data_IF_278002482259
#
_entry.id   IF_278002482259
#
_cell.length_a   1.000
_cell.length_b   1.000
_cell.length_c   1.000
_cell.angle_alpha   90.00
_cell.angle_beta   90.00
_cell.angle_gamma   90.00
#
_symmetry.space_group_name_H-M   'P 1'
#
loop_
_entity.id
_entity.type
_entity.pdbx_description
1 polymer ?
#
# COMPACT_ATOMS: atom_id res chain seq x y z
N UNK A 1 -11.25 24.87 -19.60
CA UNK A 1 -9.30 24.47 -18.90
C UNK A 1 -9.89 24.15 -17.71
N UNK A 2 -10.16 23.02 -17.65
CA UNK A 2 -9.99 21.99 -16.16
C UNK A 2 -8.90 21.86 -15.58
N UNK A 3 -8.73 23.15 -14.54
CA UNK A 3 -7.86 22.56 -13.27
C UNK A 3 -7.62 20.79 -12.85
N UNK A 4 -6.47 20.56 -13.47
CA UNK A 4 -6.15 19.18 -12.91
C UNK A 4 -6.66 19.16 -10.53
N UNK A 5 -7.78 19.19 -10.72
CA UNK A 5 -7.47 19.63 -8.85
C UNK A 5 -6.75 18.43 -8.05
N UNK A 6 -5.91 18.85 -7.95
CA UNK A 6 -4.71 18.90 -6.55
C UNK A 6 -4.87 17.21 -5.98
N UNK A 7 -4.62 16.18 -6.87
CA UNK A 7 -4.30 14.55 -6.35
C UNK A 7 -3.54 14.75 -5.28
N UNK A 8 -4.09 14.27 -3.74
CA UNK A 8 -3.50 14.47 -3.15
C UNK A 8 -2.28 13.45 -2.85
N UNK A 9 -0.69 13.80 -3.10
CA UNK A 9 0.27 12.99 -3.28
C UNK A 9 0.05 11.82 -1.91
N UNK A 10 -0.60 11.78 -0.98
CA UNK A 10 -0.60 10.86 0.16
C UNK A 10 -2.40 10.99 0.63
N UNK A 11 -3.11 9.62 0.72
CA UNK A 11 -4.68 9.46 1.05
C UNK A 11 -4.69 8.92 2.73
N UNK A 12 -4.90 9.24 3.80
CA UNK A 12 -5.29 8.96 5.14
C UNK A 12 -6.25 8.77 5.35
N UNK A 13 -6.65 7.83 6.45
CA UNK A 13 -7.93 7.83 6.66
C UNK A 13 -8.03 6.75 8.07
N UNK A 14 -8.97 6.75 9.18
CA UNK A 14 -9.19 5.47 10.53
C UNK A 14 -10.02 5.25 9.95
N UNK A 15 -11.11 5.25 9.00
CA UNK A 15 -12.43 4.58 8.92
C UNK A 15 -12.44 3.97 7.34
N UNK A 16 -12.34 2.98 6.75
CA UNK A 16 -12.93 2.56 5.22
C UNK A 16 -14.37 1.85 5.00
N UNK A 17 -15.11 2.43 4.08
CA UNK A 17 -16.32 1.87 3.47
C UNK A 17 -15.79 0.48 2.64
N UNK A 18 -16.15 -1.04 2.70
CA UNK A 18 -15.80 -1.76 2.05
C UNK A 18 -16.99 -2.42 1.07
N UNK A 19 -17.24 -2.70 -0.14
CA UNK A 19 -18.23 -3.01 -0.54
C UNK A 19 -17.75 -4.47 -0.93
N UNK A 20 -18.70 -5.44 -0.90
CA UNK A 20 -18.17 -6.86 -0.92
C UNK A 20 -19.62 -7.40 -1.64
N UNK A 21 -18.89 -8.27 -3.02
CA UNK A 21 -20.07 -9.00 -3.85
C UNK A 21 -19.85 -10.22 -3.33
N UNK A 22 -20.83 -11.31 -3.25
CA UNK A 22 -20.99 -12.26 -2.43
C UNK A 22 -20.63 -13.21 -3.83
N UNK A 23 -19.81 -14.34 -3.76
CA UNK A 23 -19.37 -15.12 -5.14
C UNK A 23 -20.38 -15.43 -5.63
N UNK A 24 -21.16 -16.33 -4.81
CA UNK A 24 -22.61 -17.41 -5.09
C UNK A 24 -23.74 -16.98 -5.12
N UNK A 25 -24.12 -15.78 -4.48
CA UNK A 25 -25.48 -15.06 -4.46
C UNK A 25 -25.43 -13.59 -5.17
N UNK A 26 -24.27 -13.08 -6.16
CA UNK A 26 -24.08 -11.90 -6.45
C UNK A 26 -24.29 -11.09 -5.35
N UNK A 27 -24.69 -11.12 -4.16
CA UNK A 27 -25.29 -9.98 -3.42
C UNK A 27 -24.25 -8.73 -2.73
N UNK A 28 -24.47 -7.69 -2.83
CA UNK A 28 -23.64 -6.53 -2.62
C UNK A 28 -23.59 -6.17 -1.14
N UNK A 29 -23.06 -6.38 -0.20
CA UNK A 29 -22.91 -5.85 1.23
C UNK A 29 -21.64 -4.86 1.04
N UNK A 30 -22.50 -3.70 2.23
CA UNK A 30 -21.24 -2.40 2.46
C UNK A 30 -21.33 -2.12 3.82
N UNK A 31 -20.29 -2.19 4.01
CA UNK A 31 -19.53 -1.96 5.67
C UNK A 31 -18.80 -0.92 6.10
N UNK A 32 -18.58 -0.76 7.09
CA UNK A 32 -17.53 0.22 7.62
C UNK A 32 -16.63 -0.24 8.59
N UNK A 33 -15.15 -0.35 8.38
CA UNK A 33 -14.28 -0.67 9.41
C UNK A 33 -13.19 0.11 9.46
N UNK A 34 -13.24 0.54 11.24
CA UNK A 34 -11.99 0.79 11.68
C UNK A 34 -10.68 0.12 11.02
N UNK A 35 -10.21 0.91 9.40
CA UNK A 35 -9.21 0.24 9.80
C UNK A 35 -8.04 1.87 9.21
N UNK A 36 -6.63 1.90 9.69
CA UNK A 36 -6.16 2.57 9.49
C UNK A 36 -5.32 2.50 7.71
N UNK A 37 -5.99 3.42 7.07
CA UNK A 37 -5.57 3.62 5.79
C UNK A 37 -4.23 4.30 5.46
N UNK A 38 -3.29 4.22 4.34
CA UNK A 38 -2.27 5.11 4.11
C UNK A 38 -1.86 4.39 2.86
N UNK A 39 -2.34 5.66 1.54
CA UNK A 39 -2.24 5.26 0.35
C UNK A 39 -0.92 6.27 -0.24
N UNK A 40 0.23 6.17 -0.94
CA UNK A 40 0.89 7.13 -1.44
C UNK A 40 1.32 6.38 -2.81
N UNK A 41 2.13 7.05 -3.46
CA UNK A 41 2.48 6.38 -4.72
C UNK A 41 3.11 5.08 -5.37
N UNK A 42 3.92 5.04 -4.05
CA UNK A 42 4.32 3.88 -3.82
C UNK A 42 3.92 2.46 -2.62
N UNK A 43 3.41 3.27 -2.11
CA UNK A 43 1.91 1.73 -1.12
C UNK A 43 0.81 2.23 -0.85
N UNK A 44 -0.08 1.12 -0.60
CA UNK A 44 -1.36 1.11 -0.33
C UNK A 44 -0.84 0.24 1.14
N UNK A 45 -1.32 0.63 2.00
CA UNK A 45 -0.96 -0.05 3.28
C UNK A 45 -2.32 -0.12 4.38
N UNK A 46 -2.99 -1.10 4.66
CA UNK A 46 -4.59 -1.63 5.47
C UNK A 46 -3.98 -1.68 6.77
N UNK A 47 -3.59 -1.05 7.94
CA UNK A 47 -3.15 -1.45 9.27
C UNK A 47 -4.59 -1.48 10.04
N UNK A 48 -4.78 -2.68 10.62
CA UNK A 48 -5.67 -2.69 12.13
C UNK A 48 -5.18 -3.97 13.30
N UNK A 49 -6.13 -4.29 14.17
CA UNK A 49 -5.79 -5.70 14.61
C UNK A 49 -6.33 -6.84 14.37
N UNK A 50 -5.49 -8.07 14.40
CA UNK A 50 -5.83 -8.97 14.57
C UNK A 50 -6.62 -9.59 15.71
N UNK A 51 -7.01 -11.31 15.23
CA UNK A 51 -7.95 -11.06 16.41
C UNK A 51 -7.48 -11.64 17.80
N UNK A 52 -6.35 -11.48 18.23
CA UNK A 52 -5.43 -11.60 19.30
C UNK A 52 -5.50 -10.16 19.79
N UNK A 53 -5.48 -8.58 19.07
CA UNK A 53 -5.40 -7.45 19.38
C UNK A 53 -3.99 -7.34 18.94
N UNK A 54 -3.27 -8.04 18.44
CA UNK A 54 -2.10 -7.74 17.73
C UNK A 54 -2.12 -6.78 16.42
N UNK A 55 -1.25 -5.92 16.34
CA UNK A 55 -0.99 -5.44 14.88
C UNK A 55 -0.64 -6.23 14.08
N UNK A 56 -1.50 -5.28 13.12
CA UNK A 56 -1.51 -6.53 11.56
C UNK A 56 -1.46 -5.28 10.27
N UNK A 57 -0.83 -5.68 9.46
CA UNK A 57 -0.94 -4.78 8.14
C UNK A 57 -0.98 -5.82 7.40
N UNK A 58 -1.83 -5.55 6.00
CA UNK A 58 -1.61 -5.91 4.64
C UNK A 58 -1.11 -4.61 3.86
N UNK A 59 -0.06 -4.65 2.99
CA UNK A 59 0.66 -4.12 2.31
C UNK A 59 0.75 -4.20 0.85
N UNK A 60 0.46 -3.29 -0.11
CA UNK A 60 0.65 -3.51 -1.55
C UNK A 60 1.57 -2.55 -1.94
N UNK A 61 2.70 -2.67 -2.47
CA UNK A 61 3.29 -2.18 -3.50
C UNK A 61 3.44 -2.32 -4.58
N UNK A 62 3.63 -1.00 -5.12
CA UNK A 62 3.39 -0.73 -6.70
C UNK A 62 4.71 -0.97 -7.22
N UNK A 63 5.06 -1.28 -8.72
CA UNK A 63 6.38 -1.76 -9.32
C UNK A 63 7.19 -0.69 -8.85
N UNK A 64 7.09 0.39 -9.08
CA UNK A 64 7.77 1.28 -8.54
C UNK A 64 8.70 1.43 -7.06
N UNK A 65 7.61 1.23 -5.98
CA UNK A 65 7.49 1.08 -4.90
C UNK A 65 8.63 -0.30 -4.34
N UNK A 66 8.70 -1.42 -5.30
CA UNK A 66 9.43 -2.09 -5.47
C UNK A 66 10.88 -2.02 -5.76
N UNK A 67 11.13 -1.71 -6.48
CA UNK A 67 12.11 -1.23 -7.23
C UNK A 67 12.69 -0.44 -6.37
N UNK A 68 12.59 0.42 -5.89
CA UNK A 68 12.88 1.21 -4.55
C UNK A 68 13.67 0.43 -3.44
N UNK A 69 12.86 -0.27 -3.29
CA UNK A 69 12.96 -1.46 -1.66
C UNK A 69 14.23 -2.30 -2.43
N UNK A 70 14.47 -2.71 -4.08
CA UNK A 70 15.46 -3.16 -4.40
C UNK A 70 16.91 -2.73 -4.16
N UNK A 71 17.08 -1.54 -4.55
CA UNK A 71 17.86 -1.02 -4.46
C UNK A 71 18.49 -0.45 -2.75
N UNK A 72 17.55 0.09 -1.93
CA UNK A 72 17.80 0.30 -0.34
C UNK A 72 18.45 -1.24 -0.06
N UNK A 73 17.97 -2.64 -0.42
CA UNK A 73 18.40 -3.53 -0.05
C UNK A 73 19.57 -4.24 -0.62
N UNK A 74 20.65 -3.49 -1.39
CA UNK A 74 21.42 -3.89 -1.81
C UNK A 74 21.62 -4.40 -2.89
N UNK A 75 20.53 -4.78 -3.99
CA UNK A 75 20.73 -5.94 -4.83
C UNK A 75 21.90 -5.72 -6.09
N UNK A 76 22.82 -4.39 -5.74
CA UNK A 76 23.78 -4.26 -6.49
C UNK A 76 24.60 -5.40 -6.61
N UNK A 77 25.71 -5.62 -7.91
CA UNK A 77 26.63 -6.41 -7.67
C UNK A 77 27.96 -6.25 -7.25
N UNK A 78 28.05 -7.52 -6.35
CA UNK A 78 29.16 -7.67 -5.63
C UNK A 78 30.54 -7.82 -6.28
N UNK A 79 30.72 -6.40 -7.11
CA UNK A 79 31.74 -6.07 -7.45
C UNK A 79 32.50 -4.88 -7.25
N UNK A 80 33.47 -4.87 -6.58
CA UNK A 80 34.85 -4.09 -6.06
C UNK A 80 35.00 -3.00 -6.75
N UNK A 81 34.23 -1.67 -6.57
CA UNK A 81 34.36 -0.50 -7.90
C UNK A 81 35.45 0.05 -7.57
N UNK A 82 36.51 -0.65 -7.02
CA UNK A 82 38.15 -0.45 -6.97
C UNK A 82 39.46 -0.49 -7.32
N UNK A 83 39.16 -1.74 -8.84
CA UNK A 83 40.19 -2.07 -9.10
C UNK A 83 40.60 -1.33 -10.17
N UNK A 84 39.90 -0.14 -10.57
CA UNK A 84 40.40 0.47 -11.90
C UNK A 84 41.14 1.99 -11.67
N UNK A 85 42.44 2.23 -10.08
CA UNK A 85 43.30 3.43 -10.38
C UNK A 85 44.48 2.36 -9.86
#
# INVERSE_FOLDING_TARGET
MNSNADTPNKITADEIKIKVVDKDTGKTYVRKLPINYLETSNILRLSAEDSQGKPSSLVFYTEQGVLGLRDMTGGGPDIHRCEDH
#
